data_IF_869278401026
#
_entry.id   IF_869278401026
#
_cell.length_a   1.000
_cell.length_b   1.000
_cell.length_c   1.000
_cell.angle_alpha   90.00
_cell.angle_beta   90.00
_cell.angle_gamma   90.00
#
_symmetry.space_group_name_H-M   'P 1'
#
loop_
_entity.id
_entity.type
_entity.pdbx_description
1 polymer ?
#
# COMPACT_ATOMS: atom_id res chain seq x y z
N UNK A 1 -15.34 -40.12 -17.44
CA UNK A 1 -15.30 -38.54 -17.25
C UNK A 1 -16.05 -37.89 -16.20
N UNK A 2 -15.36 -37.74 -15.32
CA UNK A 2 -15.90 -37.45 -13.79
C UNK A 2 -16.89 -36.07 -14.56
N UNK A 3 -18.12 -35.62 -14.07
CA UNK A 3 -18.66 -34.36 -14.89
C UNK A 3 -18.30 -32.95 -13.74
N UNK A 4 -17.23 -32.41 -14.37
CA UNK A 4 -17.38 -30.86 -13.48
C UNK A 4 -18.22 -30.44 -12.40
N UNK A 5 -17.91 -30.58 -10.95
CA UNK A 5 -19.11 -29.84 -10.51
C UNK A 5 -19.08 -28.27 -10.61
N UNK A 6 -20.08 -27.56 -11.12
CA UNK A 6 -19.86 -26.09 -11.24
C UNK A 6 -19.43 -25.80 -9.70
N UNK A 7 -17.74 -24.64 -9.76
CA UNK A 7 -17.66 -24.37 -8.27
C UNK A 7 -18.25 -23.02 -8.09
N UNK A 8 -19.34 -22.38 -8.99
CA UNK A 8 -20.08 -21.35 -8.16
C UNK A 8 -21.34 -21.55 -7.47
N UNK A 9 -21.65 -23.37 -7.98
CA UNK A 9 -22.85 -23.73 -7.01
C UNK A 9 -22.78 -23.46 -5.77
N UNK A 10 -21.60 -23.49 -5.30
CA UNK A 10 -21.11 -23.34 -4.03
C UNK A 10 -21.05 -21.68 -3.21
N UNK A 11 -21.19 -20.88 -4.46
CA UNK A 11 -20.86 -19.34 -4.07
C UNK A 11 -22.13 -18.24 -4.24
N UNK A 12 -22.21 -17.63 -3.11
CA UNK A 12 -23.56 -17.12 -2.63
C UNK A 12 -22.69 -15.82 -3.05
N UNK A 13 -23.95 -15.20 -3.76
CA UNK A 13 -23.59 -13.98 -4.55
C UNK A 13 -24.10 -12.38 -3.75
N UNK A 14 -23.80 -11.60 -3.35
CA UNK A 14 -24.06 -10.39 -2.65
C UNK A 14 -25.35 -9.63 -2.93
N UNK A 15 -26.23 -9.21 -2.20
CA UNK A 15 -27.13 -8.43 -2.42
C UNK A 15 -27.24 -7.80 -3.68
N UNK A 16 -25.89 -6.93 -4.04
CA UNK A 16 -26.04 -6.10 -4.95
C UNK A 16 -25.71 -6.43 -6.06
N UNK A 17 -25.60 -8.02 -6.00
CA UNK A 17 -25.09 -9.10 -7.61
C UNK A 17 -23.72 -8.88 -8.02
N UNK A 18 -22.96 -10.01 -8.67
CA UNK A 18 -21.65 -9.18 -9.22
C UNK A 18 -21.18 -9.07 -10.81
N UNK A 19 -19.76 -8.30 -10.38
CA UNK A 19 -19.77 -7.90 -11.87
C UNK A 19 -17.84 -8.48 -12.47
N UNK A 20 -18.44 -9.35 -13.62
CA UNK A 20 -17.71 -10.19 -13.66
C UNK A 20 -16.70 -9.72 -14.29
N UNK A 21 -14.85 -9.66 -14.26
CA UNK A 21 -14.11 -9.28 -15.23
C UNK A 21 -13.70 -10.01 -16.31
N UNK A 22 -13.80 -9.98 -17.63
CA UNK A 22 -13.91 -10.66 -18.87
C UNK A 22 -12.77 -9.76 -20.00
N UNK A 23 -11.88 -11.06 -20.07
CA UNK A 23 -11.11 -10.89 -20.97
C UNK A 23 -11.31 -11.15 -22.72
N UNK A 24 -12.31 -12.24 -22.95
CA UNK A 24 -12.48 -13.35 -23.94
C UNK A 24 -11.81 -13.94 -23.99
N UNK A 25 -11.12 -14.45 -23.35
CA UNK A 25 -10.34 -15.80 -23.53
C UNK A 25 -10.92 -16.73 -22.75
N UNK A 26 -10.99 -17.82 -23.27
CA UNK A 26 -11.44 -19.14 -22.26
C UNK A 26 -12.16 -18.91 -20.68
N UNK A 27 -11.02 -19.00 -20.05
CA UNK A 27 -11.59 -18.75 -18.49
C UNK A 27 -12.11 -17.82 -18.50
N UNK A 28 -12.30 -16.39 -18.35
CA UNK A 28 -13.45 -15.70 -18.00
C UNK A 28 -14.58 -15.81 -18.69
N UNK A 29 -14.52 -16.49 -20.18
CA UNK A 29 -15.83 -16.44 -21.00
C UNK A 29 -16.63 -17.66 -19.94
N UNK A 30 -15.78 -18.52 -19.34
CA UNK A 30 -16.29 -19.89 -18.67
C UNK A 30 -17.34 -19.18 -17.05
N UNK A 31 -16.48 -18.36 -16.89
CA UNK A 31 -16.85 -17.48 -15.30
C UNK A 31 -18.02 -17.17 -15.71
N UNK A 32 -18.12 -16.03 -16.96
CA UNK A 32 -18.96 -15.12 -16.93
C UNK A 32 -20.23 -16.46 -16.83
N UNK A 33 -20.37 -17.10 -17.85
CA UNK A 33 -21.34 -18.31 -17.89
C UNK A 33 -21.63 -19.01 -16.80
N UNK A 34 -21.03 -19.05 -15.95
CA UNK A 34 -21.26 -19.90 -14.66
C UNK A 34 -21.70 -19.09 -13.95
N UNK A 35 -21.67 -17.99 -13.34
CA UNK A 35 -22.19 -16.66 -12.79
C UNK A 35 -23.69 -16.06 -13.05
N UNK A 36 -23.83 -16.40 -14.78
CA UNK A 36 -24.59 -15.57 -14.97
C UNK A 36 -26.12 -16.70 -14.45
N UNK A 37 -25.56 -18.03 -14.90
CA UNK A 37 -26.39 -19.43 -14.37
C UNK A 37 -26.75 -19.33 -13.06
N UNK A 38 -25.71 -18.64 -11.75
CA UNK A 38 -25.88 -18.83 -10.46
C UNK A 38 -26.88 -17.78 -10.29
N UNK A 39 -26.60 -16.10 -10.95
CA UNK A 39 -27.46 -15.29 -10.55
C UNK A 39 -28.94 -15.66 -10.86
N UNK A 40 -28.80 -16.18 -12.19
CA UNK A 40 -30.45 -17.15 -12.48
C UNK A 40 -31.06 -17.26 -11.17
N UNK A 41 -30.13 -18.32 -10.73
CA UNK A 41 -31.20 -19.19 -9.82
C UNK A 41 -31.07 -18.84 -8.26
N UNK A 42 -30.15 -17.18 -7.92
CA UNK A 42 -30.49 -16.80 -6.83
C UNK A 42 -31.10 -15.55 -6.96
N UNK A 43 -31.45 -15.07 -7.98
CA UNK A 43 -31.94 -13.94 -8.40
C UNK A 43 -31.67 -13.19 -8.05
N UNK A 44 -30.06 -13.23 -8.93
CA UNK A 44 -28.84 -12.13 -8.42
C UNK A 44 -28.80 -11.35 -9.78
N UNK A 45 -28.63 -10.19 -10.03
CA UNK A 45 -27.89 -9.54 -11.21
C UNK A 45 -26.68 -9.70 -11.58
N UNK A 46 -26.33 -9.88 -12.79
CA UNK A 46 -24.79 -10.14 -12.73
C UNK A 46 -24.61 -9.70 -14.29
N UNK A 47 -22.93 -8.91 -14.34
CA UNK A 47 -22.65 -7.90 -15.31
C UNK A 47 -20.96 -8.37 -15.70
N UNK A 48 -21.02 -8.24 -17.10
CA UNK A 48 -19.57 -8.34 -17.66
C UNK A 48 -18.82 -6.81 -17.86
N UNK A 49 -17.53 -6.72 -17.44
CA UNK A 49 -16.69 -5.36 -17.22
C UNK A 49 -15.42 -5.92 -18.21
N UNK A 50 -15.61 -5.40 -18.84
CA UNK A 50 -14.35 -5.97 -20.28
C UNK A 50 -13.60 -4.05 -20.31
N UNK A 51 -11.65 -4.34 -19.84
CA UNK A 51 -10.86 -3.29 -20.05
C UNK A 51 -9.93 -3.57 -21.37
N UNK A 52 -9.89 -2.55 -22.37
CA UNK A 52 -9.68 -2.83 -23.43
C UNK A 52 -8.19 -1.87 -23.09
N UNK A 53 -6.48 -2.67 -23.07
CA UNK A 53 -5.48 -1.81 -22.71
C UNK A 53 -4.99 -1.27 -23.75
N UNK A 54 -5.30 -1.13 -25.07
CA UNK A 54 -5.34 -0.62 -26.35
C UNK A 54 -3.55 -0.78 -26.82
N UNK A 55 -2.91 -1.89 -26.12
CA UNK A 55 -1.83 -2.58 -26.18
C UNK A 55 -1.70 -3.18 -27.96
N UNK A 56 -2.47 -3.90 -28.44
CA UNK A 56 -2.43 -4.78 -29.56
C UNK A 56 -3.42 -3.77 -30.57
N UNK A 57 -3.99 -2.52 -30.79
CA UNK A 57 -4.38 -2.69 -31.51
C UNK A 57 -6.16 -2.87 -31.84
N UNK A 58 -6.44 -3.34 -33.37
CA UNK A 58 -7.40 -3.89 -33.81
C UNK A 58 -7.70 -5.12 -33.28
N UNK A 59 -6.83 -6.10 -32.44
CA UNK A 59 -7.22 -7.16 -31.09
C UNK A 59 -8.28 -6.89 -30.82
N UNK A 60 -7.57 -6.03 -29.92
CA UNK A 60 -7.95 -5.49 -28.20
C UNK A 60 -9.93 -5.23 -28.97
N UNK A 61 -9.60 -4.29 -30.08
CA UNK A 61 -11.20 -3.92 -30.49
C UNK A 61 -12.36 -5.10 -30.67
N UNK A 62 -11.49 -5.89 -31.79
CA UNK A 62 -12.26 -6.77 -31.68
C UNK A 62 -12.47 -8.46 -30.72
N UNK A 63 -11.44 -8.28 -29.78
CA UNK A 63 -11.98 -8.64 -28.03
C UNK A 63 -12.83 -8.35 -27.33
N UNK A 64 -12.61 -6.86 -27.62
CA UNK A 64 -14.15 -5.92 -26.71
C UNK A 64 -15.76 -5.84 -27.48
N UNK A 65 -15.20 -6.26 -28.83
CA UNK A 65 -17.00 -6.49 -29.54
C UNK A 65 -17.21 -7.90 -29.55
N UNK A 66 -16.33 -8.58 -29.32
CA UNK A 66 -16.82 -9.97 -29.16
C UNK A 66 -17.67 -9.87 -27.81
N UNK A 67 -17.38 -10.02 -26.83
CA UNK A 67 -17.66 -9.91 -25.80
C UNK A 67 -19.21 -9.33 -25.33
N UNK A 68 -18.80 -8.00 -26.51
CA UNK A 68 -20.08 -7.13 -26.31
C UNK A 68 -21.76 -7.81 -26.94
N UNK A 69 -21.53 -8.38 -27.69
CA UNK A 69 -22.07 -9.26 -28.99
C UNK A 69 -22.37 -10.37 -28.05
N UNK A 70 -21.58 -11.00 -27.62
CA UNK A 70 -21.78 -11.98 -26.50
C UNK A 70 -22.91 -11.63 -25.75
N UNK A 71 -22.73 -10.35 -25.12
CA UNK A 71 -23.46 -10.12 -23.83
C UNK A 71 -24.99 -9.87 -24.19
N UNK A 72 -24.63 -8.93 -25.32
CA UNK A 72 -25.87 -8.56 -25.84
C UNK A 72 -26.88 -9.41 -26.30
N UNK A 73 -26.52 -10.53 -26.95
CA UNK A 73 -27.09 -11.82 -27.21
C UNK A 73 -28.11 -12.67 -26.26
N UNK A 74 -27.39 -11.99 -24.71
CA UNK A 74 -28.18 -12.74 -23.69
C UNK A 74 -29.02 -11.81 -22.98
N UNK A 75 -28.93 -10.69 -22.73
CA UNK A 75 -29.35 -9.48 -22.21
C UNK A 75 -28.19 -9.28 -20.68
N UNK A 76 -27.24 -9.29 -21.21
CA UNK A 76 -26.31 -9.51 -19.85
C UNK A 76 -25.90 -7.83 -20.01
N UNK A 77 -25.69 -6.89 -19.25
CA UNK A 77 -24.94 -5.47 -19.16
C UNK A 77 -23.67 -5.74 -19.46
N UNK A 78 -23.21 -4.85 -19.94
CA UNK A 78 -22.08 -5.08 -20.51
C UNK A 78 -21.31 -3.16 -20.20
N UNK A 79 -19.96 -3.37 -19.52
CA UNK A 79 -19.28 -2.27 -19.24
C UNK A 79 -18.17 -2.18 -19.98
N UNK A 80 -17.67 -1.39 -20.60
CA UNK A 80 -16.36 -1.13 -21.23
C UNK A 80 -15.37 -0.31 -20.89
N UNK A 81 -14.58 -0.63 -20.59
CA UNK A 81 -13.32 0.61 -20.21
C UNK A 81 -12.05 0.40 -21.54
N UNK A 82 -11.60 1.46 -21.30
CA UNK A 82 -10.18 1.73 -22.18
C UNK A 82 -9.10 2.54 -21.47
N UNK A 83 -7.66 2.19 -21.49
CA UNK A 83 -6.82 3.22 -21.57
C UNK A 83 -5.50 2.84 -21.89
N UNK A 84 -4.77 4.41 -22.65
CA UNK A 84 -3.24 4.50 -22.93
C UNK A 84 -2.51 3.49 -21.67
N UNK A 85 -2.31 2.34 -21.64
CA UNK A 85 -1.18 1.74 -20.59
C UNK A 85 -0.08 2.23 -20.73
N UNK A 86 0.79 2.34 -21.94
CA UNK A 86 2.26 2.89 -22.26
C UNK A 86 2.26 4.20 -21.47
N UNK A 87 1.32 5.24 -22.10
CA UNK A 87 1.53 6.79 -21.44
C UNK A 87 1.51 6.62 -20.06
N UNK A 88 0.70 5.85 -19.56
CA UNK A 88 0.27 5.51 -17.74
C UNK A 88 1.39 4.92 -17.26
N UNK A 89 2.41 3.94 -17.59
CA UNK A 89 3.39 3.68 -17.42
C UNK A 89 4.36 4.35 -17.37
N UNK A 90 4.62 5.37 -18.57
CA UNK A 90 6.23 6.23 -18.52
C UNK A 90 5.55 7.34 -17.44
N UNK A 91 4.03 7.50 -17.14
CA UNK A 91 3.82 8.88 -16.50
C UNK A 91 4.19 8.34 -14.83
N UNK A 92 3.69 6.74 -14.27
CA UNK A 92 3.82 6.77 -13.11
C UNK A 92 5.20 6.23 -12.77
N UNK A 93 6.49 6.10 -14.15
CA UNK A 93 7.93 5.00 -13.66
C UNK A 93 7.25 3.05 -13.68
N UNK A 94 6.36 2.71 -13.32
CA UNK A 94 5.52 1.41 -13.67
C UNK A 94 5.92 0.44 -14.93
N UNK A 95 6.43 -0.49 -14.87
CA UNK A 95 6.30 -1.63 -15.85
C UNK A 95 4.88 -1.61 -16.66
N UNK A 96 4.66 -1.91 -18.13
CA UNK A 96 3.48 -2.07 -19.14
C UNK A 96 2.91 -2.92 -17.86
N UNK A 97 2.92 -4.08 -17.78
CA UNK A 97 2.42 -4.91 -16.67
C UNK A 97 1.64 -4.44 -15.54
N UNK A 98 2.69 -3.81 -14.71
CA UNK A 98 1.36 -3.09 -13.33
C UNK A 98 1.31 -2.10 -14.01
N UNK A 99 1.21 -1.31 -14.82
CA UNK A 99 0.14 0.06 -15.30
C UNK A 99 -0.99 -0.52 -15.78
N UNK A 100 -0.76 -1.80 -16.84
CA UNK A 100 -2.32 -2.30 -16.90
C UNK A 100 -3.09 -2.88 -16.25
N UNK A 101 -2.41 -3.33 -15.22
CA UNK A 101 -3.10 -4.08 -14.09
C UNK A 101 -4.01 -3.28 -13.26
N UNK A 102 -3.25 -2.01 -12.84
CA UNK A 102 -3.58 -1.07 -12.00
C UNK A 102 -5.26 -0.02 -12.64
N UNK A 103 -4.33 0.33 -14.10
CA UNK A 103 -5.77 0.76 -14.81
C UNK A 103 -7.03 -0.26 -14.97
N UNK A 104 -6.84 -1.71 -14.82
CA UNK A 104 -7.82 -2.35 -15.35
C UNK A 104 -8.94 -1.97 -13.83
N UNK A 105 -7.87 -2.88 -12.38
CA UNK A 105 -8.13 -2.57 -11.20
C UNK A 105 -9.18 -1.31 -11.34
N UNK A 106 -8.88 -0.26 -11.36
CA UNK A 106 -9.73 1.05 -10.84
C UNK A 106 -10.60 1.02 -11.72
N UNK A 107 -10.48 0.69 -12.85
CA UNK A 107 -11.91 0.46 -13.78
C UNK A 107 -13.26 -0.39 -13.45
N UNK A 108 -12.68 -1.20 -13.08
CA UNK A 108 -13.91 -2.23 -12.51
C UNK A 108 -14.18 -2.05 -11.05
N UNK A 109 -13.05 -1.24 -10.03
CA UNK A 109 -13.90 -1.06 -9.08
C UNK A 109 -14.62 0.06 -8.85
N UNK A 110 -14.34 1.67 -9.92
CA UNK A 110 -15.15 2.05 -10.10
C UNK A 110 -16.51 2.02 -10.74
N UNK A 111 -16.28 1.20 -12.13
CA UNK A 111 -17.45 0.33 -12.15
C UNK A 111 -18.36 -0.30 -11.19
N UNK A 112 -17.78 -1.08 -10.40
CA UNK A 112 -18.45 -1.80 -9.06
C UNK A 112 -19.46 -0.84 -8.60
N UNK A 113 -18.70 0.57 -8.12
CA UNK A 113 -19.42 1.49 -7.48
C UNK A 113 -20.62 2.29 -7.80
N UNK A 114 -20.27 2.49 -9.05
CA UNK A 114 -21.00 3.54 -9.80
C UNK A 114 -22.64 2.31 -10.07
N UNK A 115 -22.40 1.47 -10.22
CA UNK A 115 -23.68 0.36 -10.77
C UNK A 115 -23.99 -0.14 -9.39
N UNK A 116 -23.32 -0.40 -8.53
CA UNK A 116 -23.95 -0.91 -7.10
C UNK A 116 -23.37 -2.22 -6.96
N UNK A 117 -22.65 -3.21 -7.57
CA UNK A 117 -22.42 -4.39 -7.21
C UNK A 117 -21.82 -4.74 -6.17
N UNK A 118 -22.40 -6.03 -5.48
CA UNK A 118 -21.54 -5.94 -4.47
C UNK A 118 -20.08 -6.52 -4.42
N UNK A 119 -19.94 -7.26 -5.89
CA UNK A 119 -18.51 -7.96 -6.06
C UNK A 119 -17.73 -7.94 -7.51
N UNK A 120 -17.07 -8.02 -7.22
CA UNK A 120 -15.83 -7.91 -8.74
C UNK A 120 -15.73 -9.67 -9.13
N UNK A 121 -15.79 -10.35 -9.69
CA UNK A 121 -15.44 -11.31 -10.19
C UNK A 121 -14.04 -12.07 -10.90
N UNK A 122 -13.13 -12.65 -11.17
CA UNK A 122 -12.35 -12.84 -11.81
C UNK A 122 -11.61 -14.15 -12.15
N UNK A 123 -11.30 -14.70 -13.26
CA UNK A 123 -11.39 -16.09 -13.86
C UNK A 123 -9.74 -16.90 -13.40
N UNK A 124 -9.41 -16.51 -12.32
CA UNK A 124 -7.90 -16.87 -11.97
C UNK A 124 -8.60 -18.18 -11.83
N UNK A 125 -7.35 -19.38 -12.17
CA UNK A 125 -7.69 -20.48 -11.59
C UNK A 125 -6.73 -21.63 -11.05
N UNK A 126 -6.61 -22.67 -10.96
CA UNK A 126 -6.02 -23.22 -9.82
C UNK A 126 -4.01 -23.47 -10.66
N UNK A 127 -4.30 -23.31 -12.46
CA UNK A 127 -2.79 -23.23 -12.73
C UNK A 127 -2.00 -22.23 -12.76
N UNK A 128 -3.09 -20.95 -12.55
CA UNK A 128 -2.68 -19.49 -12.15
C UNK A 128 -1.98 -19.42 -10.51
N UNK A 129 -2.44 -20.06 -9.56
CA UNK A 129 -2.27 -20.19 -8.39
C UNK A 129 -0.66 -21.30 -8.06
N UNK A 130 -0.56 -21.90 -8.84
CA UNK A 130 0.27 -23.11 -8.82
C UNK A 130 1.81 -22.31 -9.61
N UNK A 131 1.47 -21.39 -10.48
CA UNK A 131 2.35 -20.41 -11.38
C UNK A 131 3.02 -19.62 -9.99
N UNK A 132 1.62 -19.10 -9.47
CA UNK A 132 2.28 -17.56 -8.54
C UNK A 132 2.52 -18.32 -7.45
N UNK A 133 2.57 -19.47 -6.27
CA UNK A 133 3.20 -19.96 -5.68
C UNK A 133 4.77 -20.96 -5.76
N UNK A 134 4.85 -21.00 -7.25
CA UNK A 134 6.57 -21.14 -7.31
C UNK A 134 7.04 -20.49 -8.09
N UNK A 135 6.77 -19.08 -8.69
CA UNK A 135 7.36 -17.66 -8.32
C UNK A 135 7.53 -17.31 -7.02
N UNK A 136 6.70 -17.52 -6.01
CA UNK A 136 7.05 -16.78 -4.53
C UNK A 136 7.92 -17.89 -3.91
N UNK A 137 8.10 -18.70 -4.47
CA UNK A 137 9.10 -20.16 -4.03
C UNK A 137 10.60 -19.71 -4.70
N UNK A 138 10.58 -19.50 -5.69
CA UNK A 138 12.37 -19.38 -6.44
C UNK A 138 12.27 -17.70 -5.21
N UNK A 139 11.46 -16.73 -5.19
CA UNK A 139 12.15 -15.75 -4.31
C UNK A 139 12.19 -15.77 -3.14
N UNK A 140 12.20 -16.73 -2.60
CA UNK A 140 11.96 -17.05 -0.56
C UNK A 140 10.90 -16.27 -0.32
N UNK A 141 9.65 -17.04 -0.48
CA UNK A 141 8.79 -16.56 0.15
C UNK A 141 8.22 -17.37 1.55
N UNK A 142 7.79 -16.51 2.97
CA UNK A 142 6.93 -17.15 3.96
C UNK A 142 5.74 -17.77 3.18
N UNK A 143 5.51 -18.51 4.69
CA UNK A 143 4.03 -18.95 4.51
C UNK A 143 2.76 -18.29 3.75
N UNK A 144 2.36 -16.99 4.18
CA UNK A 144 1.76 -16.46 3.13
C UNK A 144 1.99 -16.06 1.66
N UNK A 145 3.04 -15.86 1.04
CA UNK A 145 3.57 -16.38 -0.03
C UNK A 145 3.05 -17.77 -1.30
N UNK A 146 3.07 -18.88 -0.19
CA UNK A 146 3.02 -19.90 -0.35
C UNK A 146 1.51 -20.58 -0.64
N UNK A 147 0.34 -19.89 -0.27
CA UNK A 147 -0.87 -19.49 -0.01
C UNK A 147 -1.21 -19.55 -1.90
N UNK A 148 -0.76 -19.06 -2.45
CA UNK A 148 -0.76 -18.72 -3.85
C UNK A 148 -2.00 -17.58 -3.83
N UNK A 149 -2.65 -17.55 -4.51
CA UNK A 149 -3.99 -16.74 -5.01
C UNK A 149 -4.86 -16.15 -4.53
N UNK A 150 -4.87 -15.44 -3.69
CA UNK A 150 -6.45 -16.09 -2.39
C UNK A 150 -7.70 -15.82 -2.88
N UNK A 151 -8.84 -16.29 -2.83
CA UNK A 151 -10.16 -16.51 -2.90
C UNK A 151 -10.59 -15.11 -3.10
N UNK A 152 -10.29 -14.90 -2.10
CA UNK A 152 -10.92 -13.06 -1.88
C UNK A 152 -10.26 -12.27 -0.97
N UNK A 153 -10.43 -11.01 -2.12
CA UNK A 153 -9.26 -9.71 -1.56
C UNK A 153 -10.29 -8.50 -1.78
N UNK A 154 -10.74 -7.92 -0.52
CA UNK A 154 -11.71 -6.29 -0.38
C UNK A 154 -12.87 -7.58 -1.58
N UNK A 155 -13.23 -6.50 -2.02
CA UNK A 155 -14.58 -6.73 -3.10
C UNK A 155 -14.15 -7.82 -4.22
N UNK A 156 -13.06 -8.37 -4.16
CA UNK A 156 -12.47 -9.64 -5.77
C UNK A 156 -12.78 -10.69 -4.83
N UNK A 157 -13.75 -11.35 -5.69
CA UNK A 157 -13.67 -12.92 -5.70
C UNK A 157 -13.49 -13.55 -6.40
N UNK A 158 -12.29 -15.13 -6.35
CA UNK A 158 -11.98 -15.89 -7.64
C UNK A 158 -12.42 -17.28 -7.68
N UNK A 159 -13.28 -17.34 -8.00
CA UNK A 159 -14.43 -18.74 -7.52
C UNK A 159 -13.52 -19.92 -8.52
N UNK A 160 -12.60 -19.96 -9.17
CA UNK A 160 -12.13 -20.71 -9.95
C UNK A 160 -10.81 -21.19 -9.46
N UNK A 161 -10.65 -21.10 -8.48
CA UNK A 161 -9.32 -21.29 -7.89
C UNK A 161 -9.20 -22.84 -7.80
N UNK A 162 -10.16 -23.44 -7.51
CA UNK A 162 -10.19 -24.54 -7.29
C UNK A 162 -9.95 -25.24 -8.62
N UNK A 163 -10.29 -25.37 -9.66
CA UNK A 163 -10.55 -25.22 -11.07
C UNK A 163 -9.39 -25.26 -11.87
N UNK A 164 -8.71 -26.35 -12.49
CA UNK A 164 -7.70 -26.58 -13.76
C UNK A 164 -8.17 -26.09 -15.00
N UNK A 165 -6.97 -25.40 -15.82
CA UNK A 165 -7.31 -24.85 -17.25
C UNK A 165 -7.69 -25.85 -18.03
N UNK A 166 -7.61 -27.58 -17.87
CA UNK A 166 -7.86 -28.49 -18.65
C UNK A 166 -9.64 -28.87 -18.27
N UNK A 167 -9.73 -28.58 -16.73
CA UNK A 167 -11.73 -28.38 -16.32
C UNK A 167 -12.28 -27.50 -17.03
N UNK A 168 -11.76 -26.39 -17.20
CA UNK A 168 -12.22 -25.09 -17.59
C UNK A 168 -12.48 -25.30 -19.71
N UNK A 169 -11.05 -26.21 -19.75
CA UNK A 169 -11.55 -26.44 -21.25
C UNK A 169 -12.31 -27.45 -21.97
N UNK A 170 -12.72 -28.02 -20.91
CA UNK A 170 -13.52 -29.00 -21.18
C UNK A 170 -15.05 -28.58 -20.73
N UNK A 171 -15.45 -27.58 -20.05
CA UNK A 171 -16.33 -26.91 -19.55
C UNK A 171 -17.07 -26.19 -20.39
N UNK A 172 -16.36 -25.43 -21.33
CA UNK A 172 -16.30 -24.74 -22.37
C UNK A 172 -16.77 -25.47 -23.52
N UNK A 173 -16.04 -26.64 -23.96
CA UNK A 173 -16.15 -27.64 -24.66
C UNK A 173 -17.94 -27.93 -24.84
N UNK A 174 -18.39 -29.01 -23.65
CA UNK A 174 -19.32 -29.30 -23.29
C UNK A 174 -21.01 -28.32 -23.28
N UNK A 175 -20.67 -26.55 -22.95
CA UNK A 175 -21.57 -26.10 -23.12
C UNK A 175 -21.36 -24.97 -24.42
N UNK A 176 -20.41 -24.89 -24.88
CA UNK A 176 -20.04 -24.58 -26.55
C UNK A 176 -20.09 -23.18 -26.15
N UNK A 177 -19.57 -22.91 -25.25
CA UNK A 177 -18.84 -21.46 -24.73
C UNK A 177 -17.71 -20.96 -26.25
N UNK A 178 -17.96 -19.93 -26.75
CA UNK A 178 -16.66 -19.20 -27.85
C UNK A 178 -16.11 -18.45 -26.81
N UNK A 179 -14.87 -18.57 -27.47
CA UNK A 179 -13.95 -17.90 -26.73
C UNK A 179 -12.96 -17.07 -27.56
N UNK A 180 -11.79 -15.73 -27.77
CA UNK A 180 -11.11 -16.02 -28.47
C UNK A 180 -9.75 -15.94 -27.40
N UNK A 181 -9.08 -16.68 -28.59
CA UNK A 181 -7.21 -17.34 -28.37
C UNK A 181 -6.70 -15.83 -28.33
N UNK A 182 -5.62 -16.07 -27.28
CA UNK A 182 -5.19 -14.98 -27.22
C UNK A 182 -3.86 -15.20 -27.37
N UNK A 183 -3.09 -14.24 -28.54
CA UNK A 183 -2.44 -14.33 -29.75
C UNK A 183 -0.74 -14.10 -28.66
N UNK A 184 -0.73 -13.32 -27.55
CA UNK A 184 0.21 -12.88 -26.61
C UNK A 184 0.60 -13.61 -25.39
N UNK A 185 0.33 -15.51 -25.97
CA UNK A 185 0.74 -15.84 -24.54
C UNK A 185 2.69 -16.02 -24.34
N UNK A 186 2.94 -15.21 -25.07
CA UNK A 186 4.52 -15.23 -25.18
C UNK A 186 5.05 -14.04 -25.05
N UNK A 187 4.38 -12.92 -23.48
CA UNK A 187 5.73 -11.77 -24.06
C UNK A 187 5.81 -11.25 -23.10
N UNK A 188 4.80 -11.43 -21.93
CA UNK A 188 4.52 -10.19 -20.76
C UNK A 188 5.50 -10.37 -19.55
N UNK A 189 5.28 -11.68 -19.37
CA UNK A 189 6.33 -12.36 -17.82
C UNK A 189 6.85 -13.54 -18.46
N UNK A 190 8.43 -12.89 -18.39
CA UNK A 190 9.10 -13.93 -18.80
C UNK A 190 8.75 -15.26 -18.15
N UNK A 191 8.99 -15.18 -16.68
CA UNK A 191 9.50 -16.06 -15.70
C UNK A 191 7.98 -16.97 -15.28
N UNK A 192 6.49 -16.43 -15.59
CA UNK A 192 5.57 -16.55 -15.16
C UNK A 192 5.29 -17.98 -16.96
N UNK A 193 5.91 -17.65 -18.00
CA UNK A 193 5.45 -18.06 -19.50
C UNK A 193 6.46 -19.07 -19.22
N UNK A 194 7.56 -18.98 -18.94
CA UNK A 194 8.74 -20.50 -18.68
C UNK A 194 7.94 -21.27 -17.49
N UNK A 195 7.53 -20.70 -16.60
CA UNK A 195 6.85 -22.15 -15.43
C UNK A 195 5.80 -22.73 -16.25
N UNK A 196 4.57 -21.99 -16.86
CA UNK A 196 3.70 -22.07 -17.47
C UNK A 196 3.84 -22.84 -18.92
N UNK A 197 4.75 -22.80 -19.82
CA UNK A 197 5.31 -23.69 -20.95
C UNK A 197 6.60 -24.70 -20.64
N UNK A 198 6.92 -24.46 -19.44
CA UNK A 198 8.18 -24.98 -19.36
C UNK A 198 8.05 -26.27 -18.30
N UNK A 199 7.87 -25.30 -17.19
CA UNK A 199 8.30 -25.57 -15.89
C UNK A 199 6.78 -26.79 -15.17
N UNK A 200 5.71 -26.49 -15.82
CA UNK A 200 4.62 -27.29 -15.17
C UNK A 200 4.30 -28.37 -15.94
N UNK A 201 4.61 -28.04 -17.20
CA UNK A 201 4.36 -29.61 -18.19
C UNK A 201 5.28 -30.75 -17.88
N UNK A 202 6.46 -30.38 -17.33
CA UNK A 202 7.40 -31.47 -16.72
C UNK A 202 7.16 -31.79 -15.24
N UNK A 203 7.07 -30.63 -14.70
CA UNK A 203 5.99 -31.64 -12.86
C UNK A 203 4.86 -32.42 -13.58
N UNK A 204 4.00 -31.87 -14.44
CA UNK A 204 2.36 -32.93 -14.72
C UNK A 204 3.27 -33.90 -15.59
N UNK A 205 4.15 -34.73 -15.84
CA UNK A 205 4.84 -35.61 -16.64
C UNK A 205 5.10 -36.52 -15.30
N UNK A 206 5.85 -35.51 -14.17
CA UNK A 206 6.01 -36.49 -13.02
C UNK A 206 4.36 -36.92 -12.30
N UNK A 207 3.75 -35.88 -11.96
CA UNK A 207 2.65 -36.19 -11.89
C UNK A 207 1.52 -35.11 -12.24
N UNK A 208 0.71 -35.91 -12.92
CA UNK A 208 -0.36 -35.62 -13.65
C UNK A 208 -1.14 -34.78 -12.56
N UNK A 209 -1.71 -34.80 -11.49
CA UNK A 209 -2.27 -33.84 -10.72
C UNK A 209 -1.33 -33.45 -9.96
N UNK A 210 -0.63 -32.39 -10.19
CA UNK A 210 0.18 -31.28 -9.41
C UNK A 210 -0.46 -30.74 -9.33
N UNK A 211 -1.17 -29.60 -10.39
CA UNK A 211 -1.82 -28.78 -10.04
C UNK A 211 -3.36 -28.86 -8.67
N UNK A 212 -3.72 -29.69 -8.70
CA UNK A 212 -4.20 -30.13 -7.69
C UNK A 212 -4.32 -30.27 -6.75
N UNK A 213 -2.99 -30.50 -6.21
CA UNK A 213 -2.28 -31.18 -5.19
C UNK A 213 -1.30 -29.93 -4.81
N UNK A 214 -0.99 -28.79 -5.56
CA UNK A 214 -0.93 -27.56 -5.44
C UNK A 214 -1.87 -26.67 -4.79
N UNK A 215 -3.16 -27.11 -5.10
CA UNK A 215 -4.24 -25.97 -4.48
C UNK A 215 -4.67 -26.52 -3.92
N UNK A 216 -4.50 -27.82 -3.51
CA UNK A 216 -4.93 -28.46 -1.80
C UNK A 216 -3.72 -27.90 -0.72
N UNK A 217 -2.46 -28.13 -0.95
CA UNK A 217 -1.26 -27.82 -0.18
C UNK A 217 -1.53 -26.14 0.04
N UNK A 218 -2.29 -25.60 -1.03
CA UNK A 218 -2.62 -23.79 -0.58
C UNK A 218 -3.23 -23.87 0.22
N UNK A 219 -4.63 -24.21 -0.03
CA UNK A 219 -6.00 -24.14 0.86
C UNK A 219 -5.13 -24.59 2.31
N UNK A 220 -4.78 -25.82 2.48
CA UNK A 220 -4.32 -26.00 3.78
C UNK A 220 -3.19 -24.66 4.80
N UNK A 221 -2.68 -24.30 3.77
CA UNK A 221 -1.53 -23.31 4.18
C UNK A 221 -2.26 -22.17 4.18
N UNK A 222 -3.18 -21.61 3.46
CA UNK A 222 -4.41 -20.59 3.78
C UNK A 222 -5.12 -20.62 5.08
N UNK A 223 -5.37 -21.44 5.36
CA UNK A 223 -6.21 -22.00 6.98
C UNK A 223 -4.78 -22.03 8.38
N UNK A 224 -4.00 -22.26 7.76
CA UNK A 224 -2.53 -22.04 8.95
C UNK A 224 -2.48 -20.56 9.35
N UNK A 225 -2.44 -19.86 7.84
CA UNK A 225 -2.15 -18.52 7.97
C UNK A 225 -2.96 -17.68 8.33
N UNK A 226 -3.68 -17.96 8.34
CA UNK A 226 -5.24 -17.25 8.69
C UNK A 226 -5.29 -17.52 10.51
N UNK A 227 -4.66 -18.38 11.15
CA UNK A 227 -5.34 -19.06 12.32
C UNK A 227 -3.61 -18.06 12.82
N UNK A 228 -3.14 -17.75 12.17
CA UNK A 228 -1.27 -16.98 12.43
C UNK A 228 -1.84 -15.74 12.84
N UNK A 229 -2.82 -15.15 11.66
CA UNK A 229 -3.14 -13.97 11.37
C UNK A 229 -4.06 -13.21 12.53
N UNK A 230 -4.57 -14.44 12.56
CA UNK A 230 -5.78 -13.95 13.86
C UNK A 230 -5.30 -13.94 15.25
N UNK A 231 -4.45 -15.18 15.56
CA UNK A 231 -3.40 -14.81 16.58
C UNK A 231 -2.67 -13.27 16.89
N UNK A 232 -2.06 -13.06 15.67
CA UNK A 232 -1.18 -12.05 15.54
C UNK A 232 -2.67 -10.57 15.74
N UNK A 233 -3.22 -10.54 15.48
CA UNK A 233 -4.23 -9.58 15.65
C UNK A 233 -4.51 -9.62 17.25
N UNK A 234 -4.47 -10.36 17.94
CA UNK A 234 -4.97 -10.57 19.38
C UNK A 234 -3.91 -9.96 19.96
N UNK A 235 -2.67 -10.38 19.47
CA UNK A 235 -1.17 -9.37 20.30
C UNK A 235 -1.22 -8.13 19.91
N UNK A 236 -1.83 -7.79 18.63
CA UNK A 236 -1.30 -6.34 17.98
C UNK A 236 -2.24 -5.54 19.21
N UNK A 237 -3.40 -5.78 19.48
CA UNK A 237 -4.18 -5.18 21.16
C UNK A 237 -3.41 -4.72 21.93
N UNK A 238 -2.22 -5.64 22.16
CA UNK A 238 -1.20 -4.81 23.27
C UNK A 238 -0.19 -4.35 22.32
N UNK A 239 -0.35 -3.40 21.64
CA UNK A 239 0.44 -2.61 20.97
C UNK A 239 -0.36 -1.36 20.63
N UNK A 240 0.46 -0.36 21.24
CA UNK A 240 -0.27 1.29 20.81
C UNK A 240 0.26 1.64 19.12
N UNK A 241 -0.75 1.71 18.22
CA UNK A 241 -0.37 2.09 16.75
C UNK A 241 -1.48 3.10 16.39
N UNK A 242 -0.86 3.70 15.97
CA UNK A 242 -1.67 4.98 15.05
C UNK A 242 -1.32 5.07 13.53
N UNK A 243 -1.91 4.37 13.01
CA UNK A 243 -1.81 4.38 11.26
C UNK A 243 -0.82 5.70 10.77
N UNK A 244 -0.02 5.26 9.68
CA UNK A 244 1.00 6.04 9.34
C UNK A 244 1.32 7.29 10.12
N UNK A 245 0.95 7.57 11.25
CA UNK A 245 1.99 8.06 12.33
C UNK A 245 2.99 7.45 13.30
N UNK A 246 2.84 6.44 14.03
CA UNK A 246 3.18 5.77 14.75
C UNK A 246 2.90 4.66 15.68
N UNK A 247 3.75 3.97 16.10
CA UNK A 247 3.66 2.24 16.70
C UNK A 247 4.51 2.06 17.63
N UNK A 248 4.53 1.26 19.09
CA UNK A 248 5.16 0.50 20.23
C UNK A 248 4.80 -0.65 20.13
N UNK A 249 5.97 -1.59 19.93
CA UNK A 249 5.60 -2.80 20.65
C UNK A 249 6.49 -2.89 22.04
N UNK A 250 5.56 -3.55 23.55
CA UNK A 250 6.42 -3.57 24.10
C UNK A 250 7.42 -5.04 24.25
N UNK A 251 8.89 -4.49 25.05
CA UNK A 251 9.50 -5.55 24.73
C UNK A 251 9.10 -7.00 25.32
N UNK A 252 8.16 -7.25 26.71
CA UNK A 252 7.99 -8.02 27.45
C UNK A 252 6.86 -8.54 26.76
N UNK A 253 6.10 -7.65 25.64
CA UNK A 253 5.13 -8.42 24.65
C UNK A 253 5.13 -9.12 23.69
N UNK A 254 6.75 -8.57 23.41
CA UNK A 254 7.40 -9.21 21.89
C UNK A 254 8.38 -10.32 22.05
N UNK A 255 8.69 -10.78 23.96
CA UNK A 255 9.36 -11.71 23.99
C UNK A 255 8.47 -12.90 24.64
N UNK A 256 7.47 -12.57 25.17
CA UNK A 256 6.50 -13.29 25.44
C UNK A 256 5.66 -14.42 24.25
N UNK A 257 6.09 -13.41 23.48
CA UNK A 257 5.38 -14.20 22.24
C UNK A 257 6.11 -15.43 21.41
N UNK A 258 4.91 -16.67 20.98
CA UNK A 258 5.83 -17.46 20.08
C UNK A 258 6.65 -16.61 18.84
N UNK A 259 7.76 -17.68 18.89
CA UNK A 259 9.01 -16.88 18.14
C UNK A 259 8.25 -16.65 16.53
N UNK A 260 7.48 -17.82 16.12
CA UNK A 260 6.67 -17.57 14.78
C UNK A 260 5.60 -16.13 14.90
N UNK A 261 5.44 -15.76 16.05
CA UNK A 261 4.22 -14.45 15.71
C UNK A 261 5.27 -13.10 15.90
N UNK A 262 6.48 -13.42 16.35
CA UNK A 262 7.65 -11.61 16.63
C UNK A 262 7.51 -11.13 15.42
N UNK A 263 8.07 -11.96 14.15
CA UNK A 263 8.52 -11.39 12.88
C UNK A 263 6.85 -10.81 12.45
N UNK A 264 5.92 -11.59 12.48
CA UNK A 264 4.65 -11.06 12.07
C UNK A 264 4.01 -9.98 12.81
N UNK A 265 4.26 -9.56 13.81
CA UNK A 265 4.05 -8.26 14.94
C UNK A 265 5.03 -7.02 14.39
N UNK A 266 6.53 -7.31 14.43
CA UNK A 266 7.01 -6.13 13.58
C UNK A 266 6.45 -5.58 12.31
N UNK A 267 5.79 -6.82 11.75
CA UNK A 267 5.78 -6.73 9.92
C UNK A 267 4.68 -5.68 10.36
N UNK A 268 3.61 -6.37 10.91
CA UNK A 268 2.31 -5.85 11.22
C UNK A 268 2.20 -4.11 11.83
N UNK A 269 3.04 -3.80 12.43
CA UNK A 269 3.04 -2.39 13.11
C UNK A 269 3.77 -1.45 12.52
N UNK A 270 5.03 -1.99 11.90
CA UNK A 270 5.89 -1.30 10.69
C UNK A 270 5.19 -1.08 9.83
N UNK A 271 4.29 -1.78 9.13
CA UNK A 271 3.37 -1.96 7.47
C UNK A 271 2.26 -0.56 7.82
N UNK A 272 1.61 -0.78 9.15
CA UNK A 272 0.66 -0.36 9.92
C UNK A 272 1.00 1.53 9.86
N UNK A 273 2.67 1.62 10.23
CA UNK A 273 3.42 3.00 10.03
C UNK A 273 3.61 3.66 8.69
N UNK A 274 4.24 2.95 8.02
CA UNK A 274 4.59 2.72 6.68
C UNK A 274 3.37 3.10 6.20
N UNK A 275 2.11 2.52 5.82
CA UNK A 275 0.70 2.73 5.39
C UNK A 275 0.78 1.83 4.65
N UNK A 276 1.53 0.39 4.08
CA UNK A 276 1.70 -0.75 3.42
C UNK A 276 2.63 -1.58 3.78
N UNK A 277 2.69 -2.95 3.10
CA UNK A 277 3.67 -4.12 3.73
C UNK A 277 5.04 -4.03 2.28
N UNK A 278 4.34 -3.09 1.00
CA UNK A 278 5.21 -3.70 -0.05
C UNK A 278 7.19 -2.78 0.33
N UNK A 279 7.65 -3.88 -0.42
CA UNK A 279 9.62 -3.87 -0.13
C UNK A 279 10.12 -4.04 1.52
N UNK A 280 8.82 -3.88 2.55
CA UNK A 280 9.03 -4.83 3.59
C UNK A 280 9.54 -6.21 4.04
N UNK A 281 10.78 -6.29 3.68
CA UNK A 281 11.32 -7.57 3.45
C UNK A 281 11.90 -8.56 4.95
N UNK A 282 12.14 -9.94 4.82
CA UNK A 282 12.15 -10.52 6.08
C UNK A 282 13.63 -10.15 6.64
N UNK A 283 14.92 -9.45 5.65
CA UNK A 283 16.01 -9.02 6.17
C UNK A 283 16.00 -7.57 6.96
N UNK A 284 14.51 -6.83 6.55
CA UNK A 284 14.48 -5.60 7.65
C UNK A 284 13.70 -6.19 9.00
N UNK A 285 13.00 -7.27 8.89
CA UNK A 285 11.93 -7.74 10.16
C UNK A 285 12.99 -8.55 10.65
N UNK A 286 13.98 -9.01 10.48
CA UNK A 286 15.40 -9.72 11.38
C UNK A 286 16.02 -8.40 11.58
N UNK A 287 16.14 -7.56 11.46
CA UNK A 287 17.42 -6.38 11.86
C UNK A 287 16.42 -5.40 12.80
N UNK A 288 15.11 -5.47 12.98
CA UNK A 288 14.31 -4.70 13.88
C UNK A 288 14.26 -6.05 14.79
N UNK A 289 14.14 -7.03 15.27
CA UNK A 289 14.39 -7.94 16.20
C UNK A 289 15.40 -8.46 16.54
N UNK A 290 16.54 -7.78 15.86
CA UNK A 290 18.30 -8.04 16.65
C UNK A 290 18.59 -6.73 17.10
N UNK A 291 17.82 -6.16 17.02
CA UNK A 291 17.94 -4.29 17.46
C UNK A 291 18.47 -4.66 18.72
N UNK A 292 19.54 -4.26 19.59
CA UNK A 292 20.03 -4.06 21.25
C UNK A 292 19.80 -2.68 21.50
N UNK A 293 20.41 -1.82 20.64
CA UNK A 293 20.41 -0.11 21.02
C UNK A 293 20.09 0.59 19.35
N UNK A 294 19.77 1.89 19.62
CA UNK A 294 19.97 2.72 18.67
C UNK A 294 18.72 2.39 18.13
N UNK A 295 18.63 2.95 16.47
CA UNK A 295 17.42 3.11 15.67
C UNK A 295 17.72 2.59 14.39
N UNK A 296 16.97 2.22 13.73
CA UNK A 296 17.19 2.00 12.55
C UNK A 296 16.30 2.67 11.64
N UNK A 297 16.72 2.61 9.93
CA UNK A 297 16.26 3.63 8.99
C UNK A 297 15.22 2.34 8.54
N UNK A 298 14.65 2.44 8.24
CA UNK A 298 13.03 1.29 7.27
C UNK A 298 12.73 1.86 5.97
N UNK A 299 12.24 1.69 5.28
CA UNK A 299 11.55 2.34 4.27
C UNK A 299 10.44 2.77 4.28
N UNK A 300 10.26 3.78 3.77
CA UNK A 300 8.83 4.88 3.58
C UNK A 300 9.25 5.22 4.47
N UNK A 301 10.62 6.21 5.22
CA UNK A 301 10.81 7.08 6.01
C UNK A 301 10.57 6.79 7.78
N UNK A 302 10.60 5.58 7.74
CA UNK A 302 9.76 4.80 9.00
C UNK A 302 11.14 4.53 9.84
N UNK A 303 11.05 5.38 10.88
CA UNK A 303 12.31 4.44 11.70
C UNK A 303 12.15 3.91 13.23
N UNK A 304 12.92 3.08 13.36
CA UNK A 304 13.06 1.97 14.53
C UNK A 304 13.73 2.47 15.48
N UNK A 305 13.01 2.84 16.68
CA UNK A 305 13.94 3.42 18.04
C UNK A 305 13.73 2.39 18.97
N UNK A 306 15.10 1.61 19.40
CA UNK A 306 15.32 0.53 20.72
C UNK A 306 15.15 1.32 21.72
N UNK A 307 14.04 1.67 22.32
CA UNK A 307 14.01 2.25 23.76
C UNK A 307 14.28 0.89 25.21
N UNK A 308 14.48 1.08 26.46
CA UNK A 308 14.67 0.29 27.46
C UNK A 308 13.95 -0.69 27.55
N UNK A 309 12.27 -0.26 27.06
CA UNK A 309 11.42 -1.05 27.43
C UNK A 309 10.33 -1.35 26.40
N UNK A 310 10.91 -1.13 25.16
CA UNK A 310 10.03 -1.18 23.63
C UNK A 310 10.95 -1.18 22.90
N UNK A 311 10.30 -1.24 21.17
CA UNK A 311 10.48 -0.76 20.27
C UNK A 311 9.08 -0.02 19.63
N UNK A 312 9.59 1.46 19.56
CA UNK A 312 9.24 2.50 18.77
C UNK A 312 9.03 2.90 17.40
N UNK A 313 8.05 2.68 16.94
CA UNK A 313 8.39 3.01 15.28
C UNK A 313 7.36 4.37 14.95
N UNK A 314 8.48 5.48 14.06
CA UNK A 314 7.40 6.38 13.52
C UNK A 314 7.90 6.23 12.18
N UNK A 315 7.05 7.58 11.83
CA UNK A 315 7.51 8.29 10.31
C UNK A 315 7.48 9.11 10.52
N UNK A 316 8.96 10.01 9.31
CA UNK A 316 9.23 11.22 10.20
C UNK A 316 8.27 12.09 9.64
N UNK A 317 8.31 13.33 10.27
CA UNK A 317 6.93 14.06 9.89
C UNK A 317 7.43 15.06 8.47
N UNK A 318 7.37 14.89 7.23
CA UNK A 318 7.65 15.87 6.49
C UNK A 318 7.92 16.82 7.11
N UNK A 319 8.77 16.88 6.89
CA UNK A 319 9.20 18.91 7.52
C UNK A 319 8.23 19.59 6.59
N UNK A 320 7.67 20.66 7.28
CA UNK A 320 6.30 21.61 7.11
C UNK A 320 7.36 22.32 5.91
N UNK A 321 6.38 22.77 5.01
CA UNK A 321 7.04 23.46 3.69
C UNK A 321 7.90 24.86 4.07
N UNK A 322 9.01 25.47 3.70
CA UNK A 322 9.35 26.61 3.68
C UNK A 322 8.26 27.91 3.93
N UNK A 323 7.70 28.54 4.93
CA UNK A 323 7.01 29.76 5.13
C UNK A 323 7.50 30.94 5.22
N UNK A 324 7.27 32.26 4.55
CA UNK A 324 7.64 33.36 4.69
C UNK A 324 6.85 33.80 5.89
N UNK A 325 7.44 34.63 6.79
CA UNK A 325 6.75 35.08 7.41
C UNK A 325 7.00 36.66 7.71
N UNK A 326 6.14 37.68 8.49
CA UNK A 326 6.07 39.07 8.27
C UNK A 326 5.71 39.21 9.75
N UNK A 327 6.58 40.70 10.03
CA UNK A 327 5.87 40.99 11.43
C UNK A 327 4.37 41.29 11.47
N UNK A 328 3.97 40.32 12.43
CA UNK A 328 1.95 40.88 12.85
C UNK A 328 1.79 39.78 12.33
N UNK A 329 2.08 38.95 11.39
CA UNK A 329 1.60 37.50 11.14
C UNK A 329 2.25 36.24 11.71
N UNK A 330 0.97 35.34 12.20
CA UNK A 330 1.46 33.86 13.09
C UNK A 330 0.94 33.37 11.73
N UNK A 331 2.27 32.40 11.27
CA UNK A 331 2.25 31.27 10.88
C UNK A 331 2.29 30.16 11.52
N UNK A 332 1.47 28.97 11.12
CA UNK A 332 1.19 27.87 11.67
C UNK A 332 3.11 26.71 11.06
N UNK A 333 3.67 26.01 12.10
CA UNK A 333 4.90 25.32 11.43
C UNK A 333 4.55 23.68 12.07
N UNK A 334 3.62 22.75 11.92
CA UNK A 334 3.25 21.97 12.63
C UNK A 334 2.59 21.79 13.74
N UNK A 335 2.82 21.51 15.05
CA UNK A 335 2.44 21.68 16.16
C UNK A 335 2.65 23.04 16.94
N UNK A 336 3.28 23.86 16.48
CA UNK A 336 3.87 25.35 16.59
C UNK A 336 3.24 26.54 15.88
N UNK A 337 3.05 27.63 16.80
CA UNK A 337 2.36 28.97 15.64
C UNK A 337 3.87 29.72 15.99
N UNK A 338 4.43 30.37 15.29
CA UNK A 338 5.24 30.94 15.08
C UNK A 338 5.00 32.39 14.78
N UNK A 339 4.99 33.23 15.80
CA UNK A 339 4.42 34.85 15.46
C UNK A 339 6.02 36.05 15.57
N UNK A 340 6.18 37.52 14.44
CA UNK A 340 7.13 38.63 15.20
C UNK A 340 6.34 39.26 15.21
N UNK A 341 6.88 39.77 16.41
CA UNK A 341 5.45 41.25 17.24
C UNK A 341 6.54 42.27 17.54
N UNK A 342 6.18 43.78 17.33
CA UNK A 342 6.88 44.74 17.70
C UNK A 342 7.03 45.28 19.02
N UNK A 343 5.83 44.84 20.04
CA UNK A 343 5.20 45.06 20.88
C UNK A 343 5.86 44.18 21.88
N UNK A 344 6.25 44.80 23.19
CA UNK A 344 6.00 44.29 24.73
C UNK A 344 5.61 43.35 24.71
N UNK A 345 6.28 42.35 25.21
CA UNK A 345 5.62 41.09 25.68
C UNK A 345 6.13 39.85 25.86
N UNK A 346 6.12 38.29 25.98
CA UNK A 346 6.66 37.24 25.72
C UNK A 346 7.37 37.00 24.59
N UNK A 347 8.50 36.37 24.91
CA UNK A 347 9.03 35.95 23.36
C UNK A 347 10.67 36.36 23.46
N UNK A 348 11.36 36.13 22.66
CA UNK A 348 12.69 36.57 22.38
C UNK A 348 13.00 37.24 21.22
N UNK A 349 13.66 38.33 21.99
CA UNK A 349 13.88 39.70 21.06
C UNK A 349 15.58 39.15 19.95
N UNK A 350 14.82 39.50 18.91
CA UNK A 350 16.05 40.20 17.90
C UNK A 350 15.42 41.24 17.33
N UNK A 351 17.29 41.24 16.88
CA UNK A 351 17.23 42.67 15.65
C UNK A 351 17.31 42.17 14.47
N UNK A 352 16.74 42.96 13.32
CA UNK A 352 16.63 42.69 11.93
C UNK A 352 16.78 43.75 11.04
N UNK A 353 16.99 44.09 10.36
CA UNK A 353 17.02 44.91 8.98
C UNK A 353 15.19 45.14 8.45
N UNK A 354 14.68 46.38 7.67
CA UNK A 354 13.47 46.21 7.52
C UNK A 354 13.70 45.79 6.33
N UNK A 355 14.79 45.22 5.46
CA UNK A 355 14.43 44.21 4.40
C UNK A 355 15.03 43.34 4.09
N UNK A 356 14.94 42.41 5.58
CA UNK A 356 15.06 41.23 6.17
C UNK A 356 14.33 40.46 5.32
N UNK A 357 14.86 39.34 4.53
CA UNK A 357 14.04 38.21 4.34
C UNK A 357 13.41 37.23 5.83
N UNK A 358 12.41 36.94 6.33
CA UNK A 358 12.07 36.00 7.17
C UNK A 358 11.12 34.92 6.92
N UNK A 359 12.03 33.56 7.09
CA UNK A 359 11.43 32.52 6.72
C UNK A 359 11.19 31.47 7.80
N UNK A 360 10.39 30.67 8.11
CA UNK A 360 10.06 29.82 8.94
C UNK A 360 10.66 28.04 8.56
N UNK A 361 11.35 27.28 8.45
CA UNK A 361 11.65 26.13 8.26
C UNK A 361 11.92 24.59 9.48
N UNK A 362 11.99 23.84 8.96
CA UNK A 362 12.58 22.69 9.32
C UNK A 362 14.07 23.17 9.88
N UNK A 363 14.71 22.17 11.10
CA UNK A 363 15.93 22.40 11.19
C UNK A 363 17.04 21.57 10.32
N UNK A 364 17.92 21.87 9.86
CA UNK A 364 19.30 21.60 8.83
C UNK A 364 20.26 21.11 9.58
N UNK A 365 21.01 20.04 9.44
CA UNK A 365 22.06 19.42 10.11
C UNK A 365 23.26 20.12 10.24
N UNK A 366 23.23 21.14 9.11
CA UNK A 366 24.56 22.33 8.98
C UNK A 366 23.85 23.09 10.25
N UNK A 367 22.31 23.22 10.25
CA UNK A 367 21.95 25.05 11.58
C UNK A 367 22.84 24.68 12.60
N UNK A 368 23.88 26.62 12.93
CA UNK A 368 24.59 26.34 14.19
C UNK A 368 23.95 27.65 14.85
N UNK A 369 24.11 27.38 15.51
CA UNK A 369 23.40 29.02 16.39
C UNK A 369 24.83 29.27 17.30
N UNK A 370 24.88 30.31 17.70
CA UNK A 370 26.74 30.86 18.05
C UNK A 370 27.78 29.79 18.29
N UNK A 371 28.11 28.92 16.78
CA UNK A 371 28.95 27.57 16.61
C UNK A 371 28.77 26.57 16.79
N UNK A 372 27.72 26.66 17.39
CA UNK A 372 27.41 24.60 18.01
C UNK A 372 25.67 24.34 17.14
N UNK A 373 26.28 23.21 16.64
CA UNK A 373 24.88 22.54 15.94
C UNK A 373 23.75 22.79 16.85
N UNK A 374 22.77 23.19 16.33
CA UNK A 374 21.32 22.79 16.45
C UNK A 374 21.20 21.74 17.48
N UNK A 375 21.56 20.72 16.42
CA UNK A 375 21.81 18.89 17.17
C UNK A 375 22.28 18.48 18.57
N UNK A 376 23.48 19.47 18.61
CA UNK A 376 23.87 19.21 19.98
C UNK A 376 23.22 20.06 21.23
N UNK A 377 23.00 21.30 20.63
CA UNK A 377 22.23 22.38 21.66
C UNK A 377 20.67 21.53 22.38
N UNK A 378 20.23 21.08 21.20
CA UNK A 378 18.90 20.17 21.59
C UNK A 378 19.01 19.07 22.75
N UNK A 379 20.20 18.18 22.59
CA UNK A 379 20.76 17.40 22.82
C UNK A 379 20.76 17.68 24.61
N UNK A 380 22.01 18.48 24.81
CA UNK A 380 21.90 19.20 25.71
C UNK A 380 20.88 20.06 26.74
N UNK A 381 19.78 20.02 26.15
CA UNK A 381 18.32 20.36 26.83
C UNK A 381 17.70 19.38 26.73
N UNK A 382 18.34 18.09 26.54
CA UNK A 382 17.26 17.15 26.88
C UNK A 382 16.09 16.63 25.66
N UNK A 383 16.09 17.52 24.51
CA UNK A 383 15.02 17.75 23.61
C UNK A 383 15.23 16.12 23.01
N UNK A 384 14.24 15.54 22.80
CA UNK A 384 14.50 14.18 21.69
C UNK A 384 14.80 14.36 20.61
N UNK A 385 15.65 13.41 19.94
CA UNK A 385 14.85 13.62 18.03
C UNK A 385 13.89 13.62 17.54
N UNK A 386 13.05 13.30 18.42
CA UNK A 386 11.45 12.99 17.50
C UNK A 386 10.97 14.71 17.67
N UNK A 387 11.23 14.93 18.90
CA UNK A 387 10.74 16.56 18.72
C UNK A 387 11.38 17.75 18.29
N UNK A 388 13.10 17.41 18.51
CA UNK A 388 13.97 17.98 17.76
C UNK A 388 13.65 17.92 16.49
N UNK A 389 12.96 17.11 15.33
CA UNK A 389 12.33 16.87 14.61
C UNK A 389 11.09 17.53 13.86
N UNK A 390 10.70 18.34 15.18
CA UNK A 390 9.04 19.19 14.69
C UNK A 390 9.76 20.73 15.19
N UNK A 391 10.99 20.66 15.60
CA UNK A 391 11.29 22.32 16.08
C UNK A 391 10.96 23.29 14.39
N UNK A 392 10.28 24.36 14.79
CA UNK A 392 10.35 25.56 13.63
C UNK A 392 11.82 26.23 14.22
N UNK A 393 12.52 26.39 13.30
CA UNK A 393 13.94 27.47 12.55
C UNK A 393 13.23 28.63 12.32
N UNK A 394 12.91 29.73 13.04
CA UNK A 394 13.34 31.09 12.09
C UNK A 394 14.72 31.55 11.95
N UNK A 395 14.78 31.75 10.18
CA UNK A 395 15.83 32.00 9.66
C UNK A 395 15.51 33.47 9.47
N UNK A 396 16.62 34.43 9.12
CA UNK A 396 16.74 36.01 8.76
C UNK A 396 18.17 35.64 7.47
N UNK A 397 17.52 35.46 6.21
CA UNK A 397 18.12 36.03 5.46
C UNK A 397 18.85 34.43 4.74
N UNK A 398 18.19 33.61 5.23
CA UNK A 398 18.39 32.17 5.07
C UNK A 398 19.87 31.51 6.12
N UNK A 399 19.89 32.46 7.32
CA UNK A 399 20.39 32.01 8.50
C UNK A 399 20.02 31.50 9.89
N UNK A 400 19.43 30.41 10.56
CA UNK A 400 19.66 29.93 11.57
C UNK A 400 19.48 31.04 12.49
N UNK A 401 18.44 31.71 13.16
CA UNK A 401 18.51 32.46 14.28
C UNK A 401 17.74 32.25 15.19
N UNK A 402 16.36 31.55 15.55
CA UNK A 402 16.08 31.26 16.60
C UNK A 402 15.17 30.01 16.48
N UNK A 403 15.00 29.17 17.57
CA UNK A 403 14.82 27.61 17.82
C UNK A 403 13.98 27.89 19.12
N UNK A 404 13.01 27.39 19.45
CA UNK A 404 12.46 27.18 20.66
C UNK A 404 13.09 26.39 21.51
N UNK A 405 13.14 26.80 22.64
CA UNK A 405 14.00 26.53 23.99
C UNK A 405 15.15 26.48 24.06
N UNK A 406 16.10 27.62 22.43
CA UNK A 406 17.68 27.48 22.58
C UNK A 406 18.10 28.86 22.50
N UNK A 407 18.86 29.02 22.38
CA UNK A 407 19.94 30.16 23.18
C UNK A 407 19.79 31.03 21.17
N UNK A 408 19.36 32.44 21.33
CA UNK A 408 19.64 32.82 19.99
C UNK A 408 20.66 33.06 19.11
N UNK A 409 20.85 33.04 18.06
CA UNK A 409 22.15 33.40 17.68
C UNK A 409 22.81 35.01 17.66
N UNK A 410 23.74 35.24 18.34
CA UNK A 410 24.27 36.66 19.33
C UNK A 410 24.28 37.43 17.94
N UNK A 411 24.44 37.28 16.59
CA UNK A 411 24.86 38.44 15.47
C UNK A 411 23.35 39.18 15.51
N UNK A 412 22.14 38.56 15.65
CA UNK A 412 21.32 39.20 15.80
C UNK A 412 20.13 39.71 17.42
N UNK A 413 21.59 39.39 18.12
CA UNK A 413 21.03 40.09 19.88
C UNK A 413 20.47 41.65 19.26
N UNK A 414 19.62 42.31 20.41
CA UNK A 414 19.12 43.52 20.70
C UNK A 414 20.38 44.51 20.39
N UNK A 415 20.49 45.67 19.99
CA UNK A 415 21.35 46.40 19.53
C UNK A 415 22.00 46.52 18.66
N UNK A 416 21.64 45.58 17.68
CA UNK A 416 22.48 45.82 16.44
C UNK A 416 22.74 46.12 15.31
N UNK A 417 20.90 46.07 14.82
CA UNK A 417 20.24 46.68 13.85
C UNK A 417 18.76 47.80 14.52
N UNK A 418 18.43 48.54 13.47
CA UNK A 418 17.56 49.44 13.07
C UNK A 418 16.18 49.20 13.78
N UNK A 419 15.69 48.01 13.57
CA UNK A 419 14.44 47.31 14.04
C UNK A 419 14.65 46.40 14.78
N UNK A 420 13.80 46.11 16.06
CA UNK A 420 13.72 44.91 17.26
C UNK A 420 12.54 44.56 17.27
N UNK A 421 12.28 42.90 16.74
CA UNK A 421 11.43 42.39 17.00
C UNK A 421 11.31 41.27 17.66
N UNK A 422 10.42 41.03 18.45
CA UNK A 422 10.29 39.68 19.16
C UNK A 422 9.19 38.32 18.61
N UNK A 423 10.56 37.40 18.57
CA UNK A 423 9.91 36.07 17.82
C UNK A 423 9.38 35.05 19.20
N UNK A 424 8.16 34.72 19.29
CA UNK A 424 7.10 33.99 19.95
C UNK A 424 7.06 32.86 19.02
N UNK A 425 7.23 31.73 20.16
CA UNK A 425 7.32 30.19 19.94
C UNK A 425 5.75 29.92 21.07
N UNK A 426 4.52 29.58 20.24
CA UNK A 426 3.57 28.98 21.28
C UNK A 426 3.26 26.75 20.23
N UNK A 427 3.61 26.47 21.31
CA UNK A 427 2.90 25.32 21.25
C UNK A 427 1.47 25.06 21.11
N UNK A 428 1.10 24.65 20.26
CA UNK A 428 -0.23 24.29 20.14
C UNK A 428 -0.54 22.80 21.07
N UNK A 429 -1.41 22.78 21.65
CA UNK A 429 -1.69 21.25 22.51
C UNK A 429 -3.30 21.39 22.14
N UNK A 430 -3.94 20.49 21.45
CA UNK A 430 -4.75 20.20 21.17
C UNK A 430 -6.13 20.64 22.31
N UNK A 431 -5.88 20.91 23.77
CA UNK A 431 -6.61 21.65 24.68
C UNK A 431 -7.43 23.43 24.17
N UNK A 432 -6.43 23.64 23.64
CA UNK A 432 -6.52 24.86 23.09
C UNK A 432 -7.98 25.13 21.88
N UNK A 433 -8.51 24.44 21.27
CA UNK A 433 -9.79 24.70 20.46
C UNK A 433 -11.08 24.28 20.76
N UNK A 434 -10.97 25.06 21.91
CA UNK A 434 -12.46 24.94 22.70
C UNK A 434 -12.70 26.03 23.09
N UNK A 435 -12.42 27.28 22.80
CA UNK A 435 -12.67 28.71 23.19
C UNK A 435 -13.20 29.17 21.75
#
# INVERSE_FOLDING_TARGET
MMRMTDPLTAVELPEGGALCAVSGGLDSMCLLEMTVRQGQKQGRRVAAAHFNHQLRGAEADRDETFVRDWCAAREIPFFAGRGDVRAFAEETGRTVEEAARQLRYKFLEETRRREGFGCILTAHHADDSAETMLLNLLRGTGLKGLTGIPEKRDCILRPLLSVTRAELAAYAAEHRIPFVEDSTNGTDDAARNMLRHQVLPVLKKLNPRVVENMSRTASLLAADEAALDAACRKLLAQCAVTPNVSGMIPLAVLQDAPEALRGRRVLAVLAAVAGHEKDLTAAHIRAVLTLDRGQLSMPYGVTVLREPAALRFFKAASAPAVQAVTVGEIVTFGQWQVSLAESAGEGVLISISETADLTVTAWDSKDRLNGRTVKRLCGERGISPQERDRLPVLRVNGIAVAVPGLPIQENFAPDRYERAVRVIFLKVTEENNNE
#
